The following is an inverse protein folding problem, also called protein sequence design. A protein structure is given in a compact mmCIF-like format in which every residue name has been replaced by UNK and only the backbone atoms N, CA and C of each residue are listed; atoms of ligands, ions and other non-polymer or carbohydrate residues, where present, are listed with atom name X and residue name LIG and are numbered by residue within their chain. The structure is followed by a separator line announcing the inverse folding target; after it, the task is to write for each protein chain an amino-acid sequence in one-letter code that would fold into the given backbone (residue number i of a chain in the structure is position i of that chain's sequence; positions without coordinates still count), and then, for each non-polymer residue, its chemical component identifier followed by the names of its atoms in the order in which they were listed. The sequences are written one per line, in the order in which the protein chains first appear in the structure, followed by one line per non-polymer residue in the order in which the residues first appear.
data_IF_601085963721
#
_entry.id   IF_601085963721
#
_cell.length_a   1.000
_cell.length_b   1.000
_cell.length_c   1.000
_cell.angle_alpha   90.00
_cell.angle_beta   90.00
_cell.angle_gamma   90.00
#
_symmetry.space_group_name_H-M   'P 1'
#
loop_
_entity.id
_entity.type
_entity.pdbx_description
1 polymer ?
#
# COMPACT_ATOMS: atom_id res chain seq x y z
N UNK A 1 35.21 -24.37 13.76
CA UNK A 1 34.86 -23.05 13.81
C UNK A 1 34.28 -22.13 12.07
N UNK A 2 33.86 -23.10 11.43
CA UNK A 2 33.47 -22.46 10.09
C UNK A 2 32.03 -22.89 10.13
N UNK A 3 31.34 -23.61 10.86
CA UNK A 3 29.63 -23.16 10.36
C UNK A 3 29.43 -22.23 11.53
N UNK A 4 29.73 -21.63 12.52
CA UNK A 4 29.26 -20.74 13.34
C UNK A 4 29.06 -19.09 12.14
N UNK A 5 29.81 -19.25 11.24
CA UNK A 5 30.23 -18.13 10.24
C UNK A 5 29.10 -18.32 9.13
N UNK A 6 28.82 -19.53 8.95
CA UNK A 6 27.47 -19.79 7.74
C UNK A 6 26.20 -19.76 8.38
N UNK A 7 26.00 -19.34 9.65
CA UNK A 7 24.75 -19.41 10.65
C UNK A 7 24.81 -17.62 10.38
N UNK A 8 25.67 -16.88 10.64
CA UNK A 8 25.50 -15.64 10.63
C UNK A 8 25.15 -14.71 9.54
N UNK A 9 25.72 -15.76 8.40
CA UNK A 9 25.37 -15.47 6.58
C UNK A 9 24.08 -15.11 6.58
N UNK A 10 22.87 -16.59 7.43
CA UNK A 10 21.79 -16.75 6.96
C UNK A 10 21.06 -15.54 7.61
N UNK A 11 21.40 -14.88 8.65
CA UNK A 11 20.38 -13.99 9.03
C UNK A 11 20.51 -12.65 8.31
N UNK A 12 21.52 -12.62 7.73
CA UNK A 12 22.20 -10.97 7.26
C UNK A 12 21.20 -10.22 6.08
N UNK A 13 20.20 -11.23 5.63
CA UNK A 13 19.63 -11.12 4.22
C UNK A 13 17.88 -10.97 3.97
N UNK A 14 17.40 -10.91 5.37
CA UNK A 14 16.12 -10.45 5.16
C UNK A 14 16.12 -9.44 4.77
N UNK A 15 16.24 -8.93 3.63
CA UNK A 15 15.63 -7.77 3.00
C UNK A 15 14.19 -7.25 3.82
N UNK A 16 13.56 -6.29 4.52
CA UNK A 16 12.50 -6.11 4.54
C UNK A 16 11.85 -5.54 3.55
N UNK A 17 10.87 -6.26 2.96
CA UNK A 17 10.71 -5.44 1.93
C UNK A 17 9.13 -4.67 2.23
N UNK A 18 9.60 -3.40 2.78
CA UNK A 18 8.17 -2.31 2.94
C UNK A 18 7.02 -2.46 1.65
N UNK A 19 6.51 -3.29 1.55
CA UNK A 19 5.48 -2.85 0.78
C UNK A 19 4.34 -3.16 1.06
N UNK A 20 3.54 -1.79 2.04
CA UNK A 20 2.44 -1.71 2.19
C UNK A 20 1.20 -2.22 1.32
N UNK A 21 0.88 -3.64 1.19
CA UNK A 21 0.56 -4.52 0.38
C UNK A 21 0.11 -5.84 1.42
N UNK A 22 -1.87 -5.43 1.61
CA UNK A 22 -2.04 -6.72 2.21
C UNK A 22 -2.84 -7.50 1.30
N UNK A 23 -3.11 -8.49 1.47
CA UNK A 23 -4.15 -9.91 1.05
C UNK A 23 -5.19 -10.21 1.58
N UNK A 24 -6.18 -10.89 0.81
CA UNK A 24 -7.20 -10.93 1.85
C UNK A 24 -7.49 -11.94 0.64
N UNK A 25 -7.36 -13.47 0.96
CA UNK A 25 -7.89 -14.58 0.27
C UNK A 25 -9.24 -14.86 0.59
N UNK A 26 -9.76 -15.60 -1.02
CA UNK A 26 -11.29 -16.20 -0.94
C UNK A 26 -11.80 -14.86 -0.55
N UNK A 27 -12.02 -13.82 -1.53
CA UNK A 27 -12.85 -12.64 -1.22
C UNK A 27 -14.00 -12.67 -1.71
N UNK A 28 -14.48 -13.96 -1.80
CA UNK A 28 -15.87 -14.26 -2.67
C UNK A 28 -17.16 -14.10 -1.20
N UNK A 29 -18.07 -13.60 -1.73
CA UNK A 29 -19.55 -13.43 -0.62
C UNK A 29 -20.44 -14.59 -1.78
N UNK A 30 -21.34 -15.43 -0.63
CA UNK A 30 -22.46 -16.38 -1.35
C UNK A 30 -23.28 -15.14 -2.28
N UNK A 31 -24.16 -14.30 -1.83
CA UNK A 31 -24.82 -13.58 -2.46
C UNK A 31 -24.38 -12.43 -3.96
N UNK A 32 -22.75 -12.87 -4.40
CA UNK A 32 -22.18 -12.48 -5.04
C UNK A 32 -20.79 -12.94 -5.46
N UNK A 33 -21.50 -14.54 -6.07
CA UNK A 33 -20.65 -15.37 -6.76
C UNK A 33 -19.84 -14.70 -7.86
N UNK A 34 -18.69 -14.99 -8.03
CA UNK A 34 -17.65 -14.75 -9.59
C UNK A 34 -16.74 -13.35 -9.01
N UNK A 35 -17.07 -12.84 -8.29
CA UNK A 35 -16.41 -11.14 -7.68
C UNK A 35 -15.75 -11.41 -6.21
N UNK A 36 -15.27 -10.41 -6.30
CA UNK A 36 -14.20 -9.95 -5.16
C UNK A 36 -15.70 -8.75 -4.38
N UNK A 37 -15.81 -9.71 -3.07
CA UNK A 37 -16.56 -8.53 -2.10
C UNK A 37 -15.85 -7.69 -1.13
N UNK A 38 -15.94 -6.32 -0.70
CA UNK A 38 -15.48 -5.83 0.52
C UNK A 38 -16.45 -5.35 1.41
N UNK A 39 -16.24 -6.03 2.78
CA UNK A 39 -17.25 -5.91 3.59
C UNK A 39 -17.37 -4.36 4.04
N UNK A 40 -16.27 -3.93 4.66
CA UNK A 40 -16.12 -3.08 4.79
C UNK A 40 -16.81 -1.58 3.85
N UNK A 41 -16.52 -2.21 3.11
CA UNK A 41 -17.12 -0.60 1.91
C UNK A 41 -18.76 -0.84 0.95
N UNK A 42 -18.99 -2.44 1.43
CA UNK A 42 -19.88 -3.16 0.93
C UNK A 42 -20.07 -3.20 -0.67
N UNK A 43 -18.64 -2.79 -1.54
CA UNK A 43 -18.45 -3.05 -3.09
C UNK A 43 -18.24 -4.23 -3.27
N UNK A 44 -18.58 -4.38 -4.57
CA UNK A 44 -17.99 -5.81 -5.35
C UNK A 44 -17.25 -5.19 -6.48
N UNK A 45 -15.85 -5.69 -6.56
CA UNK A 45 -14.93 -6.15 -7.73
C UNK A 45 -14.65 -6.98 -8.98
N UNK A 46 -14.92 -6.33 -9.67
CA UNK A 46 -14.69 -7.30 -10.80
C UNK A 46 -13.03 -8.45 -10.70
N UNK A 47 -12.98 -9.88 -11.10
CA UNK A 47 -11.49 -10.09 -11.64
C UNK A 47 -10.54 -9.21 -12.41
N UNK A 48 -9.64 -9.20 -12.12
CA UNK A 48 -8.71 -8.17 -12.88
C UNK A 48 -8.81 -6.35 -12.59
N UNK A 49 -10.07 -6.22 -12.24
CA UNK A 49 -10.55 -4.56 -11.48
C UNK A 49 -9.73 -4.10 -10.59
N UNK A 50 -10.00 -3.04 -10.29
CA UNK A 50 -9.36 -2.59 -9.17
C UNK A 50 -10.00 -1.30 -9.01
N UNK A 51 -10.31 -0.57 -7.63
CA UNK A 51 -11.36 0.28 -6.91
C UNK A 51 -10.26 1.08 -6.15
N UNK A 52 -10.60 2.23 -5.87
CA UNK A 52 -9.90 3.17 -4.61
C UNK A 52 -10.93 3.22 -3.64
N UNK A 53 -10.45 2.80 -2.38
CA UNK A 53 -10.86 2.83 -1.10
C UNK A 53 -10.61 4.22 -0.52
N UNK A 54 -11.33 5.21 -0.75
CA UNK A 54 -11.35 6.64 -0.33
C UNK A 54 -11.33 6.45 1.60
N UNK A 55 -11.70 5.57 2.43
CA UNK A 55 -11.63 5.19 3.35
C UNK A 55 -9.95 5.07 4.00
N UNK A 56 -9.51 4.85 3.84
CA UNK A 56 -7.98 4.26 4.18
C UNK A 56 -7.20 4.80 3.18
N UNK A 57 -7.41 5.27 1.88
CA UNK A 57 -6.93 5.81 0.51
C UNK A 57 -6.10 4.64 0.08
N UNK A 58 -6.70 3.62 0.24
CA UNK A 58 -5.84 2.28 -0.62
C UNK A 58 -6.33 2.21 -2.08
N UNK A 59 -5.73 1.06 -2.58
CA UNK A 59 -6.20 0.18 -4.17
C UNK A 59 -6.52 -0.70 -3.43
N UNK A 60 -7.51 -1.13 -3.98
CA UNK A 60 -7.54 -2.46 -3.72
C UNK A 60 -8.20 -3.14 -5.33
N UNK A 61 -7.68 -4.26 -5.26
CA UNK A 61 -7.31 -4.68 -6.86
C UNK A 61 -8.08 -6.83 -6.52
N UNK A 62 -9.16 -6.71 -7.42
CA UNK A 62 -9.58 -8.27 -7.54
C UNK A 62 -8.56 -9.05 -8.39
N UNK A 63 -7.65 -10.18 -7.86
CA UNK A 63 -7.28 -10.98 -8.90
C UNK A 63 -8.12 -12.09 -9.24
N UNK A 64 -7.65 -12.66 -10.46
CA UNK A 64 -8.28 -13.98 -11.00
C UNK A 64 -8.93 -15.15 -10.38
N UNK A 65 -8.11 -14.89 -9.01
CA UNK A 65 -8.53 -16.03 -7.77
C UNK A 65 -9.46 -15.82 -6.74
N UNK A 66 -10.00 -14.89 -6.70
CA UNK A 66 -10.87 -13.83 -6.37
C UNK A 66 -10.18 -13.71 -4.69
N UNK A 67 -9.44 -12.88 -4.84
CA UNK A 67 -8.21 -12.64 -3.54
C UNK A 67 -8.23 -10.86 -4.02
N UNK A 68 -8.82 -9.88 -2.76
CA UNK A 68 -8.30 -9.02 -3.16
C UNK A 68 -6.98 -8.36 -2.17
N UNK A 69 -6.20 -7.81 -3.23
CA UNK A 69 -4.66 -7.07 -2.86
C UNK A 69 -5.56 -5.79 -2.57
N UNK A 70 -4.56 -5.20 -1.50
CA UNK A 70 -4.92 -3.82 -1.12
C UNK A 70 -3.55 -2.99 -0.57
N UNK A 71 -3.27 -1.82 -1.65
CA UNK A 71 -1.98 -1.32 -1.99
C UNK A 71 -2.74 0.34 -0.91
N UNK A 72 -1.81 0.05 -0.18
CA UNK A 72 -1.64 1.75 0.85
C UNK A 72 -0.56 2.68 0.16
N UNK A 73 -0.45 3.72 0.90
CA UNK A 73 0.82 5.18 -0.07
C UNK A 73 2.05 4.86 0.31
N UNK A 74 2.19 3.79 1.27
CA UNK A 74 3.42 3.19 1.69
C UNK A 74 4.07 4.16 2.47
N UNK A 75 5.03 4.15 3.24
CA UNK A 75 5.92 5.15 4.11
C UNK A 75 7.27 5.78 3.42
N UNK A 76 7.18 6.75 3.30
CA UNK A 76 7.88 7.92 2.81
C UNK A 76 8.91 8.34 4.12
N UNK A 77 10.43 7.95 4.35
CA UNK A 77 11.27 8.65 5.04
C UNK A 77 11.57 10.13 4.24
N UNK A 78 10.99 10.98 5.37
CA UNK A 78 11.42 12.60 4.91
C UNK A 78 12.30 13.03 6.40
N UNK A 79 12.92 14.24 5.36
CA UNK A 79 14.23 14.81 6.15
C UNK A 79 13.15 16.04 7.21
N UNK A 80 14.21 16.48 7.85
CA UNK A 80 13.60 17.52 9.43
C UNK A 80 13.25 18.40 8.52
N UNK A 81 13.78 18.63 7.48
CA UNK A 81 12.96 20.20 6.82
C UNK A 81 11.77 20.18 6.15
N UNK A 82 11.49 19.03 5.59
CA UNK A 82 9.92 18.48 5.37
C UNK A 82 8.76 18.96 6.59
N UNK A 83 7.82 19.28 5.45
CA UNK A 83 6.37 19.95 6.56
C UNK A 83 5.47 18.65 5.87
N UNK A 84 4.71 17.65 5.98
CA UNK A 84 3.17 17.59 5.95
C UNK A 84 2.66 19.04 5.46
N UNK A 85 2.11 18.28 4.18
CA UNK A 85 0.99 19.91 3.56
C UNK A 85 -0.34 19.36 3.71
N UNK A 86 -0.85 17.56 4.12
CA UNK A 86 -1.98 17.35 4.12
C UNK A 86 -2.42 16.17 3.21
N UNK A 87 -3.81 15.14 3.28
CA UNK A 87 -3.62 14.03 2.68
C UNK A 87 -5.52 14.47 2.13
N UNK A 88 -5.64 14.30 0.90
CA UNK A 88 -6.98 14.12 1.00
C UNK A 88 -8.22 13.05 0.30
N UNK A 89 -8.45 12.39 1.18
CA UNK A 89 -9.32 11.06 1.03
C UNK A 89 -10.42 11.24 0.01
N UNK A 90 -10.61 12.58 -0.96
CA UNK A 90 -12.03 13.03 -1.90
C UNK A 90 -11.38 12.23 -2.77
N UNK A 91 -10.10 12.59 -2.88
CA UNK A 91 -9.07 11.62 -4.66
C UNK A 91 -9.48 10.24 -4.41
N UNK A 92 -9.18 9.73 -5.85
CA UNK A 92 -8.87 8.34 -5.76
C UNK A 92 -7.27 8.64 -5.52
N UNK A 93 -7.10 7.24 -5.22
CA UNK A 93 -5.48 6.91 -5.00
C UNK A 93 -4.90 6.74 -6.39
N UNK A 94 -3.38 7.04 -6.58
CA UNK A 94 -2.63 7.57 -5.22
C UNK A 94 -2.77 8.91 -4.67
N UNK A 95 -3.71 10.01 -5.36
CA UNK A 95 -3.79 11.42 -5.24
C UNK A 95 -4.22 11.73 -3.85
N UNK A 96 -4.87 10.80 -3.22
CA UNK A 96 -5.16 11.12 -2.10
C UNK A 96 -4.08 10.44 -0.55
N UNK A 97 -2.73 10.13 -1.28
CA UNK A 97 -1.88 9.81 -0.13
C UNK A 97 -1.63 11.23 0.04
N UNK A 98 -0.75 11.16 1.61
CA UNK A 98 -0.08 12.11 2.28
C UNK A 98 0.91 12.92 1.60
N UNK A 99 1.05 14.03 1.50
CA UNK A 99 2.33 14.85 0.85
C UNK A 99 2.46 15.36 1.58
N UNK A 100 3.91 16.19 0.97
CA UNK A 100 5.20 16.51 1.90
C UNK A 100 5.70 17.82 1.39
N UNK A 101 5.84 18.66 2.06
CA UNK A 101 6.97 20.20 1.55
C UNK A 101 7.87 20.01 2.07
N UNK A 102 9.18 20.07 0.99
CA UNK A 102 10.83 19.94 1.87
C UNK A 102 11.14 20.85 1.52
N UNK A 103 12.17 21.38 1.89
CA UNK A 103 13.04 22.31 1.35
C UNK A 103 14.30 21.06 0.67
N UNK A 104 14.56 21.41 -0.66
CA UNK A 104 15.69 21.42 -1.20
C UNK A 104 16.97 21.57 -1.32
N UNK A 105 17.96 21.12 -1.14
CA UNK A 105 19.72 21.56 -1.43
C UNK A 105 19.79 22.58 -1.82
N UNK A 106 18.90 23.29 -2.35
CA UNK A 106 19.54 24.66 -3.01
C UNK A 106 18.30 25.56 -2.41
N UNK A 107 17.70 25.50 -1.33
CA UNK A 107 16.77 26.14 -0.97
C UNK A 107 15.43 26.21 -0.94
N UNK A 108 14.82 25.84 -2.17
CA UNK A 108 13.42 25.71 -2.80
C UNK A 108 12.24 24.53 -2.47
N UNK A 109 11.18 25.20 -2.59
CA UNK A 109 10.42 24.09 -1.78
C UNK A 109 9.96 22.98 -2.94
N UNK A 110 9.92 21.79 -2.48
CA UNK A 110 9.87 20.84 -3.38
C UNK A 110 8.58 19.65 -2.51
N UNK A 111 7.64 18.92 -3.11
CA UNK A 111 6.93 18.53 -3.13
C UNK A 111 6.60 16.89 -3.43
N UNK A 112 6.68 16.17 -2.36
CA UNK A 112 6.42 14.65 -2.51
C UNK A 112 4.67 14.23 -2.38
#
# INVERSE_FOLDING_TARGET
MQNLKILFYFFATIVIVNCDVGIRQNAIHPDHPGVCYEPDLKITIEPGKSTSNHKNCQLLMCTDKFDIQYTGCGVIGVDKDCVEIGQDFTKNYPECCIKYKCKGSDGKDEFF
#
